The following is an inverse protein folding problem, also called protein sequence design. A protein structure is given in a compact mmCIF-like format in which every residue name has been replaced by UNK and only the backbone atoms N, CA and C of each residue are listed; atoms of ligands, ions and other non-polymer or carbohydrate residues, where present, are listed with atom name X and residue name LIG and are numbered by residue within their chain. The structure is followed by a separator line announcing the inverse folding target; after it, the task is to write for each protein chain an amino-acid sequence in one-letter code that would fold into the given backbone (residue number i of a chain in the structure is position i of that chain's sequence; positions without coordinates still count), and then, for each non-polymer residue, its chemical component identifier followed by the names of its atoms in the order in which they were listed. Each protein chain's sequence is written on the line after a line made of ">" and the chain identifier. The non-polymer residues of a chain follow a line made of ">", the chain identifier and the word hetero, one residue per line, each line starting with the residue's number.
data_IF_627700417755
#
_entry.id   IF_627700417755
#
_cell.length_a   1.000
_cell.length_b   1.000
_cell.length_c   1.000
_cell.angle_alpha   90.00
_cell.angle_beta   90.00
_cell.angle_gamma   90.00
#
_symmetry.space_group_name_H-M   'P 1'
#
loop_
_entity.id
_entity.type
_entity.pdbx_description
1 polymer ?
#
# COMPACT_ATOMS: atom_id res chain seq x y z
N UNK A 1 7.02 0.01 -5.81
CA UNK A 1 5.72 -1.34 -5.48
C UNK A 1 5.55 -1.48 -7.13
N UNK A 2 5.56 -0.79 -7.82
CA UNK A 2 5.07 -0.74 -9.06
C UNK A 2 5.41 -1.65 -10.11
N UNK A 3 6.98 -1.70 -9.74
CA UNK A 3 7.52 -2.81 -10.68
C UNK A 3 7.61 -4.45 -9.63
N UNK A 4 7.01 -5.06 -8.18
CA UNK A 4 7.09 -5.51 -7.90
C UNK A 4 5.42 -6.08 -8.34
N UNK A 5 4.24 -5.17 -8.46
CA UNK A 5 3.02 -5.19 -9.15
C UNK A 5 3.53 -6.18 -10.28
N UNK A 6 4.13 -5.68 -11.31
CA UNK A 6 4.36 -5.79 -12.81
C UNK A 6 4.91 -7.62 -12.45
N UNK A 7 6.02 -7.27 -11.82
CA UNK A 7 6.79 -8.62 -11.71
C UNK A 7 5.28 -10.18 -11.05
N UNK A 8 5.09 -9.71 -10.78
CA UNK A 8 3.65 -10.07 -10.00
C UNK A 8 2.78 -10.59 -10.92
N UNK A 9 2.68 -9.83 -12.47
CA UNK A 9 1.33 -10.18 -13.37
C UNK A 9 0.57 -8.90 -13.25
N UNK A 10 0.81 -8.09 -12.37
CA UNK A 10 -0.13 -6.94 -12.55
C UNK A 10 -0.18 -5.87 -13.64
N UNK A 11 -1.20 -5.22 -13.90
CA UNK A 11 -0.99 -4.58 -15.10
C UNK A 11 -1.37 -2.73 -14.84
N UNK A 12 -0.54 -2.10 -15.43
CA UNK A 12 -0.43 -0.79 -14.98
C UNK A 12 -1.09 0.39 -16.09
N UNK A 13 -1.24 -0.62 -17.36
CA UNK A 13 -1.47 -0.17 -18.48
C UNK A 13 -2.72 0.97 -18.34
N UNK A 14 -3.88 0.43 -17.29
CA UNK A 14 -5.06 1.99 -17.12
C UNK A 14 -4.56 3.05 -16.39
N UNK A 15 -3.59 3.09 -15.72
CA UNK A 15 -3.44 3.50 -14.52
C UNK A 15 -3.60 5.12 -15.00
N UNK A 16 -4.28 5.61 -14.17
CA UNK A 16 -4.38 7.67 -14.79
C UNK A 16 -4.49 8.36 -13.36
N UNK A 17 -4.49 7.30 -12.43
CA UNK A 17 -4.54 8.33 -10.85
C UNK A 17 -3.49 8.98 -10.50
N UNK A 18 -2.42 9.45 -11.09
CA UNK A 18 -1.49 10.01 -10.31
C UNK A 18 0.02 10.12 -11.23
N UNK A 19 1.14 10.64 -10.66
CA UNK A 19 2.25 11.02 -11.93
C UNK A 19 2.80 9.46 -11.78
N UNK A 20 3.63 9.92 -13.11
CA UNK A 20 4.21 8.26 -13.14
C UNK A 20 5.80 8.62 -13.23
N UNK A 21 6.74 8.08 -13.14
CA UNK A 21 7.64 8.18 -13.65
C UNK A 21 8.10 8.27 -14.95
N UNK A 22 9.89 8.70 -14.93
CA UNK A 22 10.19 8.35 -16.31
C UNK A 22 10.31 6.63 -16.52
N UNK A 23 10.06 5.78 -16.25
CA UNK A 23 9.82 4.38 -16.77
C UNK A 23 8.67 3.94 -17.24
N UNK A 24 6.87 5.13 -16.41
CA UNK A 24 5.85 4.54 -16.11
C UNK A 24 5.63 4.04 -15.43
N UNK A 25 6.46 4.08 -14.02
CA UNK A 25 5.79 3.48 -12.73
C UNK A 25 4.77 4.75 -11.85
N UNK A 26 4.26 3.81 -11.00
CA UNK A 26 3.33 4.87 -10.42
C UNK A 26 3.94 5.55 -9.02
N UNK A 27 4.08 7.06 -9.05
CA UNK A 27 5.11 7.49 -8.02
C UNK A 27 4.30 7.79 -6.93
N UNK A 28 3.05 7.85 -6.67
CA UNK A 28 1.98 8.03 -5.45
C UNK A 28 1.53 7.20 -4.94
N UNK A 29 1.60 6.68 -3.66
CA UNK A 29 1.30 5.28 -3.12
C UNK A 29 -0.12 5.51 -2.79
N UNK A 30 -1.07 6.65 -2.78
CA UNK A 30 -2.01 6.89 -2.36
C UNK A 30 -3.36 6.62 -3.77
N UNK A 31 -2.29 7.21 -4.52
CA UNK A 31 -2.92 7.21 -6.19
C UNK A 31 -2.98 5.66 -7.03
N UNK A 32 -1.75 4.69 -6.58
CA UNK A 32 -1.75 3.17 -6.62
C UNK A 32 -2.54 2.77 -5.86
N UNK A 33 -2.91 2.43 -4.60
CA UNK A 33 -3.95 2.20 -3.99
C UNK A 33 -4.74 2.27 -4.42
N UNK A 34 -5.94 3.37 -5.07
CA UNK A 34 -6.91 3.57 -5.58
C UNK A 34 -7.21 2.93 -6.74
N UNK A 35 -5.87 2.41 -7.74
CA UNK A 35 -6.15 1.91 -8.67
C UNK A 35 -6.06 0.78 -8.61
N UNK A 36 -5.33 -0.07 -7.21
CA UNK A 36 -5.29 -1.10 -6.85
C UNK A 36 -6.67 -1.70 -6.58
N UNK A 37 -6.96 -0.88 -5.58
CA UNK A 37 -8.51 -0.90 -5.59
C UNK A 37 -9.68 -1.07 -6.75
N UNK A 38 -9.53 -0.48 -7.82
CA UNK A 38 -10.47 -0.40 -9.39
C UNK A 38 -10.22 -1.82 -9.81
N UNK A 39 -8.87 -2.21 -9.64
CA UNK A 39 -8.48 -3.04 -10.16
C UNK A 39 -8.88 -4.78 -9.95
N UNK A 40 -8.90 -4.52 -8.46
CA UNK A 40 -8.85 -6.42 -8.17
C UNK A 40 -10.36 -6.13 -7.21
N UNK A 41 -10.49 -6.08 -5.91
CA UNK A 41 -11.07 -5.90 -5.17
C UNK A 41 -11.36 -4.34 -4.35
N UNK A 42 -12.07 -4.28 -2.88
CA UNK A 42 -12.01 -3.29 -1.88
C UNK A 42 -10.93 -4.30 -0.74
N UNK A 43 -10.20 -3.37 -0.57
CA UNK A 43 -9.27 -3.68 0.60
C UNK A 43 -10.08 -3.97 2.04
N UNK A 44 -9.44 -4.47 2.74
CA UNK A 44 -9.54 -4.39 4.37
C UNK A 44 -9.08 -3.74 4.75
N UNK A 45 -10.22 -2.33 5.03
CA UNK A 45 -9.81 -1.43 5.96
C UNK A 45 -10.02 -1.25 7.01
N UNK A 46 -8.85 -0.87 8.29
CA UNK A 46 -8.28 -1.20 9.33
C UNK A 46 -7.82 0.40 10.14
N UNK A 47 -8.34 0.76 10.68
CA UNK A 47 -7.68 2.05 11.56
C UNK A 47 -6.53 1.57 11.67
N UNK A 48 -5.68 2.35 11.64
CA UNK A 48 -4.11 3.04 12.29
C UNK A 48 -4.16 2.41 13.95
N UNK A 49 -2.93 2.61 14.81
CA UNK A 49 -2.44 2.22 15.80
C UNK A 49 -2.16 0.52 16.13
N UNK A 50 -1.51 0.52 17.50
CA UNK A 50 -1.27 -0.71 18.16
C UNK A 50 -2.09 -1.86 17.59
N UNK A 51 -3.19 -2.18 17.60
CA UNK A 51 -4.04 -2.79 16.82
C UNK A 51 -4.11 -2.97 15.77
N UNK A 52 -3.48 -2.48 14.65
CA UNK A 52 -3.62 -2.44 13.36
C UNK A 52 -2.96 -3.65 12.72
N UNK A 53 -1.82 -3.65 13.53
CA UNK A 53 -0.71 -4.84 12.58
C UNK A 53 -1.63 -6.60 12.95
N UNK A 54 -1.88 -6.28 14.09
CA UNK A 54 -2.62 -7.84 14.24
C UNK A 54 -3.78 -8.10 13.62
N UNK A 55 -4.21 -7.46 12.92
CA UNK A 55 -5.38 -7.49 12.22
C UNK A 55 -4.95 -8.00 10.77
N UNK A 56 -3.25 -7.56 10.43
CA UNK A 56 -3.36 -8.41 8.90
C UNK A 56 -2.16 -9.17 9.37
N UNK A 57 -1.89 -9.57 10.55
CA UNK A 57 -0.56 -10.35 10.35
C UNK A 57 -1.13 -12.08 9.97
N UNK A 58 -0.20 -12.85 9.89
CA UNK A 58 -0.47 -14.35 9.57
C UNK A 58 -0.91 -14.36 7.96
N UNK A 59 -1.27 -12.97 7.39
CA UNK A 59 -1.21 -12.98 5.91
C UNK A 59 -0.01 -12.56 4.81
N UNK A 60 0.18 -12.79 3.63
CA UNK A 60 0.67 -11.95 2.84
C UNK A 60 0.18 -11.36 1.83
N UNK A 61 0.69 -9.74 1.67
CA UNK A 61 -0.09 -9.64 0.30
C UNK A 61 0.28 -7.42 0.42
N UNK A 62 -0.37 -6.56 -0.12
CA UNK A 62 -0.12 -5.21 -0.16
C UNK A 62 -0.91 -5.12 1.28
N UNK A 63 0.02 -4.11 1.67
CA UNK A 63 -0.15 -2.93 2.91
C UNK A 63 -0.45 -1.77 2.07
N UNK A 64 -0.72 -0.80 2.62
CA UNK A 64 -1.13 0.64 2.10
C UNK A 64 -1.64 0.91 3.51
N UNK A 65 -0.28 2.41 4.41
CA UNK A 65 -0.52 2.92 5.31
C UNK A 65 -0.84 4.58 4.80
N UNK A 66 -2.12 5.33 5.19
CA UNK A 66 -2.85 6.37 4.91
C UNK A 66 -2.35 7.28 5.96
N UNK A 67 -1.93 8.69 4.98
CA UNK A 67 -1.93 9.58 6.87
C UNK A 67 -0.78 9.21 7.67
N UNK A 68 0.48 9.21 7.40
CA UNK A 68 1.15 8.79 8.29
C UNK A 68 1.48 10.04 9.01
N UNK A 69 1.75 10.26 9.70
CA UNK A 69 2.38 11.73 10.57
C UNK A 69 3.73 11.62 10.68
N UNK A 70 4.64 13.12 10.33
CA UNK A 70 5.65 13.02 10.39
C UNK A 70 6.34 12.56 8.92
N UNK A 71 5.67 11.90 8.47
CA UNK A 71 6.55 11.21 7.29
C UNK A 71 7.07 12.09 6.24
N UNK A 72 8.57 11.93 5.98
CA UNK A 72 9.21 13.27 5.45
C UNK A 72 8.98 14.29 6.01
N UNK A 73 8.91 14.39 7.31
CA UNK A 73 8.88 15.93 7.72
C UNK A 73 6.90 16.68 7.60
N UNK A 74 6.46 15.68 6.63
CA UNK A 74 4.78 16.33 7.02
C UNK A 74 3.95 14.93 6.70
N UNK A 75 2.79 14.68 5.82
CA UNK A 75 1.89 13.86 6.33
C UNK A 75 1.82 13.37 4.99
N UNK A 76 2.13 11.61 4.73
CA UNK A 76 2.38 11.34 3.63
C UNK A 76 1.78 10.04 3.80
N UNK A 77 1.88 9.06 2.54
CA UNK A 77 1.28 7.96 2.46
C UNK A 77 2.75 6.43 2.00
N UNK A 78 2.43 5.54 2.74
CA UNK A 78 3.50 4.49 2.04
C UNK A 78 2.55 3.09 1.66
N UNK A 79 3.06 2.29 0.93
CA UNK A 79 2.10 1.29 -0.01
C UNK A 79 4.04 0.05 0.12
N UNK A 80 3.52 -0.95 -0.02
CA UNK A 80 4.43 -1.81 0.52
C UNK A 80 4.10 -3.34 0.42
N UNK A 81 4.82 -4.24 0.31
CA UNK A 81 4.63 -5.81 0.19
C UNK A 81 4.44 -6.41 2.00
N UNK A 82 3.92 -6.91 2.14
CA UNK A 82 3.25 -7.73 3.50
C UNK A 82 3.84 -8.65 3.36
N UNK A 83 4.67 -9.61 4.95
CA UNK A 83 4.61 -11.22 4.50
C UNK A 83 4.44 -11.77 5.65
N UNK A 84 3.11 -11.29 6.52
CA UNK A 84 2.50 -11.64 7.39
C UNK A 84 3.38 -10.86 8.95
N UNK A 85 4.43 -10.59 8.69
CA UNK A 85 5.28 -10.58 10.06
C UNK A 85 6.04 -9.17 9.73
N UNK A 86 6.52 -8.88 8.88
CA UNK A 86 6.88 -7.41 8.25
C UNK A 86 6.90 -6.74 7.12
N UNK A 87 6.93 -5.58 6.54
CA UNK A 87 7.10 -4.94 5.53
C UNK A 87 8.40 -5.19 4.97
N UNK A 88 8.40 -4.87 3.24
CA UNK A 88 9.54 -4.96 3.16
C UNK A 88 10.53 -3.81 2.94
N UNK A 89 9.92 -2.99 3.52
CA UNK A 89 11.00 -0.89 3.43
C UNK A 89 10.57 -0.16 4.54
N UNK A 90 9.02 -0.46 4.98
CA UNK A 90 9.00 0.32 6.23
C UNK A 90 7.62 0.13 7.06
N UNK A 91 7.72 0.10 8.16
CA UNK A 91 6.16 -0.16 9.00
C UNK A 91 5.58 1.20 9.44
N UNK A 92 4.51 1.57 9.72
CA UNK A 92 3.79 2.38 9.95
C UNK A 92 2.57 2.66 10.24
N UNK A 93 2.55 1.31 11.40
CA UNK A 93 1.25 0.83 11.81
C UNK A 93 0.14 1.60 13.15
N UNK A 94 1.34 2.51 13.78
CA UNK A 94 1.33 3.28 14.45
C UNK A 94 1.07 4.99 14.37
N UNK A 95 1.46 5.11 13.55
CA UNK A 95 1.50 6.60 12.46
C UNK A 95 0.84 6.91 11.87
N UNK A 96 -0.03 5.86 10.76
CA UNK A 96 -1.07 6.50 10.34
C UNK A 96 -2.67 6.12 10.73
N UNK A 97 -3.31 6.85 9.94
CA UNK A 97 -4.68 7.12 10.51
C UNK A 97 -5.28 5.57 9.92
N UNK A 98 -5.20 5.10 8.56
CA UNK A 98 -5.51 3.94 8.29
C UNK A 98 -4.86 2.95 7.25
N UNK A 99 -5.22 1.52 7.30
CA UNK A 99 -4.67 0.89 6.48
C UNK A 99 -5.48 0.01 5.90
N UNK A 100 -5.02 -0.36 4.05
CA UNK A 100 -6.02 -0.70 3.70
C UNK A 100 -5.19 -2.35 2.96
N UNK A 101 -5.37 -2.68 3.60
CA UNK A 101 -4.95 -4.61 3.07
C UNK A 101 -5.66 -5.20 2.00
N UNK A 102 -4.80 -5.94 0.92
CA UNK A 102 -5.60 -6.68 -0.12
C UNK A 102 -3.87 -7.85 0.19
N UNK A 103 -5.04 -9.01 0.58
CA UNK A 103 -4.19 -10.41 0.65
C UNK A 103 -3.67 -10.97 -0.31
N UNK A 104 -2.74 -11.53 -0.15
CA UNK A 104 -2.17 -12.49 -1.23
C UNK A 104 -3.09 -13.60 -1.54
N UNK A 105 -3.62 -14.68 -2.55
CA UNK A 105 -4.29 -15.95 -2.47
C UNK A 105 -2.85 -16.78 -2.07
#
# INVERSE_FOLDING_TARGET
>A
MSICLIGAGFHLSGYKQGPLCKHGHARGAQSLGHYIWSQVHRPTIVPGGANAKVKVSNKSGVVFFKDIAGFRNGIGDHIDLWDGKASKTGEYFEDCTEIWFWPAS
#
